data_IF_390587437609
#
_entry.id   IF_390587437609
#
_cell.length_a   1.000
_cell.length_b   1.000
_cell.length_c   1.000
_cell.angle_alpha   90.00
_cell.angle_beta   90.00
_cell.angle_gamma   90.00
#
_symmetry.space_group_name_H-M   'P 1'
#
loop_
_entity.id
_entity.type
_entity.pdbx_description
1 polymer ?
#
# COMPACT_ATOMS: atom_id res chain seq x y z
N UNK A 1 -11.22 -42.51 -6.23
CA UNK A 1 -11.88 -41.84 -4.72
C UNK A 1 -11.51 -40.51 -5.07
N UNK A 2 -12.23 -39.37 -4.82
CA UNK A 2 -11.97 -38.27 -4.40
C UNK A 2 -11.05 -38.02 -3.29
N UNK A 3 -10.06 -36.89 -3.03
CA UNK A 3 -10.15 -35.77 -1.87
C UNK A 3 -9.64 -34.56 -2.86
N UNK A 4 -10.89 -33.40 -3.05
CA UNK A 4 -10.58 -32.56 -2.97
C UNK A 4 -9.60 -31.63 -2.04
N UNK A 5 -8.32 -31.32 -2.44
CA UNK A 5 -7.24 -30.60 -1.31
C UNK A 5 -8.04 -28.88 -1.48
N UNK A 6 -9.28 -29.02 -0.16
CA UNK A 6 -9.82 -27.44 -0.12
C UNK A 6 -8.56 -26.93 0.59
N UNK A 7 -7.70 -26.16 -0.15
CA UNK A 7 -6.99 -25.38 -0.18
C UNK A 7 -7.77 -24.23 0.86
N UNK A 8 -7.77 -24.28 1.83
CA UNK A 8 -8.22 -22.82 2.67
C UNK A 8 -7.53 -21.67 1.95
N UNK A 9 -7.96 -21.03 1.32
CA UNK A 9 -8.12 -19.38 0.94
C UNK A 9 -8.22 -18.83 2.34
N UNK A 10 -7.26 -18.92 3.15
CA UNK A 10 -6.62 -18.15 4.17
C UNK A 10 -6.69 -16.61 3.22
N UNK A 11 -7.33 -15.99 3.28
CA UNK A 11 -7.36 -14.54 2.67
C UNK A 11 -5.68 -13.94 2.89
N UNK A 12 -4.65 -14.26 1.96
CA UNK A 12 -3.56 -14.16 1.85
C UNK A 12 -3.20 -12.54 1.40
N UNK A 13 -2.93 -12.10 2.92
CA UNK A 13 -2.51 -10.59 2.73
C UNK A 13 -1.69 -10.15 1.21
N UNK A 14 -2.12 -10.17 0.66
CA UNK A 14 -1.30 -9.75 -1.03
C UNK A 14 -0.22 -9.16 -0.88
N UNK A 15 0.97 -9.94 -1.44
CA UNK A 15 2.39 -9.39 -0.84
C UNK A 15 2.54 -8.21 -1.80
N UNK A 16 3.05 -7.18 -1.20
CA UNK A 16 3.59 -5.75 -2.22
C UNK A 16 4.90 -6.30 -2.83
N UNK A 17 5.29 -5.97 -4.07
CA UNK A 17 6.51 -6.06 -4.33
C UNK A 17 6.79 -5.19 -5.59
N UNK A 18 8.22 -4.66 -5.65
CA UNK A 18 8.16 -3.88 -6.73
C UNK A 18 9.69 -4.45 -7.11
N UNK A 19 9.50 -4.70 -8.96
CA UNK A 19 10.22 -5.10 -9.88
C UNK A 19 11.95 -4.40 -9.64
N UNK A 20 12.01 -3.46 -9.47
CA UNK A 20 12.90 -2.88 -9.31
C UNK A 20 13.07 -1.36 -8.03
N UNK A 21 14.36 -1.29 -7.74
CA UNK A 21 14.70 -0.17 -6.58
C UNK A 21 13.82 1.18 -7.60
N UNK A 22 14.57 1.49 -8.53
CA UNK A 22 13.56 2.42 -9.40
C UNK A 22 12.11 2.39 -9.18
N UNK A 23 11.22 1.90 -9.43
CA UNK A 23 10.10 1.40 -9.15
C UNK A 23 9.08 1.25 -7.68
N UNK A 24 9.91 1.15 -6.73
CA UNK A 24 10.19 1.31 -5.41
C UNK A 24 10.44 2.54 -4.84
N UNK A 25 11.32 3.38 -5.75
CA UNK A 25 11.63 4.98 -5.30
C UNK A 25 10.40 5.91 -6.09
N UNK A 26 10.12 5.11 -6.75
CA UNK A 26 8.48 5.93 -7.68
C UNK A 26 7.42 5.70 -6.85
N UNK A 27 7.38 4.78 -5.86
CA UNK A 27 6.17 4.92 -5.49
C UNK A 27 6.25 5.21 -3.97
N UNK A 28 7.12 5.64 -3.57
CA UNK A 28 7.63 6.45 -2.46
C UNK A 28 7.48 7.88 -2.42
N UNK A 29 8.02 8.10 -3.83
CA UNK A 29 7.93 9.63 -4.54
C UNK A 29 6.83 9.78 -4.31
N UNK A 30 5.14 9.33 -4.63
CA UNK A 30 4.18 9.48 -5.30
C UNK A 30 3.42 9.08 -3.93
N UNK A 31 3.85 8.59 -3.00
CA UNK A 31 3.36 8.42 -1.60
C UNK A 31 3.85 9.59 -0.45
N UNK A 32 5.15 10.51 -1.37
CA UNK A 32 4.95 11.32 -0.30
C UNK A 32 4.68 12.58 -0.72
N UNK A 33 3.89 12.84 -1.98
CA UNK A 33 2.93 13.87 -2.89
C UNK A 33 1.71 14.01 -2.43
N UNK A 34 1.52 12.58 -2.18
CA UNK A 34 -0.15 12.35 -1.80
C UNK A 34 -0.17 12.54 -0.19
N UNK A 35 1.09 12.49 0.53
CA UNK A 35 1.01 12.69 1.88
C UNK A 35 1.01 14.15 2.31
N UNK A 36 1.80 14.71 1.81
CA UNK A 36 1.81 16.18 1.80
C UNK A 36 0.20 16.54 1.85
N UNK A 37 -0.31 16.25 1.14
CA UNK A 37 -2.02 16.84 0.53
C UNK A 37 -2.80 16.26 1.86
N UNK A 38 -2.51 15.06 2.45
CA UNK A 38 -3.09 14.39 3.19
C UNK A 38 -2.89 15.41 4.89
N UNK A 39 -1.88 15.96 4.89
CA UNK A 39 -1.03 16.78 5.78
C UNK A 39 -2.00 18.38 6.16
N UNK A 40 -2.00 18.77 4.69
CA UNK A 40 -2.82 19.85 4.71
C UNK A 40 -4.05 19.98 4.67
N UNK A 41 -4.83 19.00 4.59
CA UNK A 41 -6.06 18.70 4.87
C UNK A 41 -6.19 17.99 6.21
N UNK A 42 -5.73 17.41 6.97
CA UNK A 42 -5.41 17.14 8.70
C UNK A 42 -4.94 18.34 9.28
N UNK A 43 -4.37 19.38 8.77
CA UNK A 43 -3.59 20.55 9.25
C UNK A 43 -2.38 20.55 10.12
N UNK A 44 -2.15 19.16 10.02
CA UNK A 44 -0.86 18.91 11.17
C UNK A 44 0.21 17.96 10.62
N UNK A 45 1.43 17.88 11.00
CA UNK A 45 2.38 16.85 10.45
C UNK A 45 2.01 15.44 11.14
N UNK A 46 1.84 14.23 10.23
CA UNK A 46 1.36 13.24 10.84
C UNK A 46 2.91 12.14 11.20
N UNK A 47 2.79 11.76 12.04
CA UNK A 47 4.01 11.13 13.22
C UNK A 47 3.37 9.80 12.56
N UNK A 48 2.88 8.96 12.25
CA UNK A 48 2.57 7.89 11.70
C UNK A 48 2.98 7.98 10.05
N UNK A 49 3.56 8.80 9.24
CA UNK A 49 4.24 8.77 8.10
C UNK A 49 4.15 7.48 7.40
N UNK A 50 5.22 6.45 7.93
CA UNK A 50 5.45 5.15 7.53
C UNK A 50 4.18 4.41 7.11
N UNK A 51 3.48 4.65 8.33
CA UNK A 51 2.06 3.46 8.17
C UNK A 51 1.58 3.98 7.04
N UNK A 52 1.20 5.54 6.54
CA UNK A 52 0.50 5.75 5.99
C UNK A 52 1.23 5.49 4.35
N UNK A 53 2.32 5.31 4.13
CA UNK A 53 3.15 5.31 3.14
C UNK A 53 3.01 3.40 2.46
N UNK A 54 3.05 2.80 3.45
CA UNK A 54 2.69 1.72 3.32
C UNK A 54 1.77 1.08 2.60
N UNK A 55 0.21 1.93 3.58
CA UNK A 55 -1.23 2.14 3.31
C UNK A 55 -1.12 2.31 1.88
N UNK A 56 -0.56 3.78 1.29
CA UNK A 56 -0.72 4.24 -0.22
C UNK A 56 -0.29 3.50 -1.04
N UNK A 57 1.07 2.75 -0.78
CA UNK A 57 1.75 2.42 -1.94
C UNK A 57 0.65 0.52 -2.08
N UNK A 58 0.09 0.17 -0.92
CA UNK A 58 -0.27 -0.96 -1.11
C UNK A 58 -1.54 -1.07 -2.19
N UNK A 59 -2.34 -0.09 -1.69
CA UNK A 59 -3.35 0.11 -2.28
C UNK A 59 -3.36 0.93 -3.96
N UNK A 60 -2.61 1.69 -3.97
CA UNK A 60 -1.56 2.17 -5.64
C UNK A 60 -1.49 0.89 -5.95
N UNK A 61 -0.39 -0.25 -5.58
CA UNK A 61 -0.37 -1.41 -6.80
C UNK A 61 -1.53 -2.59 -6.37
N UNK A 62 -2.47 -2.35 -5.78
CA UNK A 62 -3.45 -3.01 -5.92
C UNK A 62 -4.60 -2.44 -6.26
N UNK A 63 -4.62 -0.86 -7.07
CA UNK A 63 -5.53 -0.35 -7.94
C UNK A 63 -6.86 -0.19 -6.71
N UNK A 64 -6.59 0.13 -5.38
CA UNK A 64 -7.80 0.52 -4.30
C UNK A 64 -7.84 1.83 -4.10
N UNK A 65 -9.10 1.77 -3.26
CA UNK A 65 -9.13 3.48 -2.51
C UNK A 65 -8.02 3.92 -1.78
N UNK A 66 -7.68 5.00 -2.03
CA UNK A 66 -5.78 5.17 -1.63
C UNK A 66 -6.48 6.05 0.02
N UNK A 67 -5.62 6.14 1.32
CA UNK A 67 -5.95 6.59 2.14
C UNK A 67 -5.93 8.15 1.80
N UNK A 68 -7.26 8.44 2.98
CA UNK A 68 -7.40 10.04 2.87
C UNK A 68 -6.51 11.35 3.68
#
# INVERSE_FOLDING_TARGET
MSTTDTRSTEMATPTTTFDSTADLSGALIRAAIAHGEHETRTGAADPNWPDWYAAYMVAEQAGTELPI
#
